data_IF_362426838181
#
_entry.id   IF_362426838181
#
_cell.length_a   1.000
_cell.length_b   1.000
_cell.length_c   1.000
_cell.angle_alpha   90.00
_cell.angle_beta   90.00
_cell.angle_gamma   90.00
#
_symmetry.space_group_name_H-M   'P 1'
#
loop_
_entity.id
_entity.type
_entity.pdbx_description
1 polymer ?
#
# COMPACT_ATOMS: atom_id res chain seq x y z
N UNK A 1 -29.15 11.46 40.07
CA UNK A 1 -28.91 10.29 38.93
C UNK A 1 -28.80 10.42 37.89
N UNK A 2 -28.77 11.51 37.28
CA UNK A 2 -28.34 11.69 35.98
C UNK A 2 -26.74 11.60 35.42
N UNK A 3 -25.59 11.77 36.42
CA UNK A 3 -24.40 12.09 36.09
C UNK A 3 -23.40 10.44 35.64
N UNK A 4 -24.10 9.52 36.07
CA UNK A 4 -23.29 8.48 35.82
C UNK A 4 -23.69 7.56 34.65
N UNK A 5 -25.34 8.48 33.79
CA UNK A 5 -25.52 8.01 32.72
C UNK A 5 -24.87 8.10 31.54
N UNK A 6 -24.24 9.54 31.50
CA UNK A 6 -23.42 10.26 30.92
C UNK A 6 -22.08 9.48 30.57
N UNK A 7 -21.33 9.45 32.16
CA UNK A 7 -20.60 8.96 32.21
C UNK A 7 -20.09 7.40 31.69
N UNK A 8 -21.09 6.46 31.62
CA UNK A 8 -21.14 5.31 30.86
C UNK A 8 -21.31 5.70 29.58
N UNK A 9 -21.97 6.59 28.70
CA UNK A 9 -22.05 6.73 27.26
C UNK A 9 -20.92 7.29 26.65
N UNK A 10 -20.43 8.37 27.69
CA UNK A 10 -19.09 9.14 26.95
C UNK A 10 -17.34 7.83 27.02
N UNK A 11 -17.12 6.93 28.21
CA UNK A 11 -16.73 6.27 28.25
C UNK A 11 -16.84 4.70 26.79
N UNK A 12 -18.17 4.35 26.81
CA UNK A 12 -17.99 3.59 25.44
C UNK A 12 -17.70 4.80 24.04
N UNK A 13 -18.17 5.39 24.04
CA UNK A 13 -17.75 6.60 23.03
C UNK A 13 -15.97 6.90 22.51
N UNK A 14 -15.74 6.73 23.58
CA UNK A 14 -14.13 7.01 24.11
C UNK A 14 -13.67 5.82 23.28
N UNK A 15 -14.03 4.42 24.34
CA UNK A 15 -13.51 3.00 23.61
C UNK A 15 -13.52 2.70 22.18
N UNK A 16 -14.97 3.27 21.53
CA UNK A 16 -15.10 3.09 20.19
C UNK A 16 -13.90 4.00 18.98
N UNK A 17 -14.01 5.10 19.73
CA UNK A 17 -13.26 6.03 19.11
C UNK A 17 -11.48 5.91 19.15
N UNK A 18 -11.21 5.01 20.28
CA UNK A 18 -10.11 4.46 20.04
C UNK A 18 -9.46 3.53 19.62
N UNK A 19 -10.78 2.89 19.20
CA UNK A 19 -10.39 1.52 18.17
C UNK A 19 -10.49 1.85 17.05
N UNK A 20 -11.25 2.54 16.61
CA UNK A 20 -11.49 3.44 15.30
C UNK A 20 -9.89 3.40 14.58
N UNK A 21 -9.23 4.27 15.84
CA UNK A 21 -7.86 5.00 15.47
C UNK A 21 -6.55 3.65 15.44
N UNK A 22 -6.84 2.89 16.28
CA UNK A 22 -5.89 1.67 16.69
C UNK A 22 -6.21 0.50 15.25
N UNK A 23 -7.48 0.74 14.64
CA UNK A 23 -7.90 -0.08 13.55
C UNK A 23 -6.78 0.56 12.07
N UNK A 24 -7.04 1.79 12.05
CA UNK A 24 -6.65 2.69 11.07
C UNK A 24 -5.22 3.01 10.92
N UNK A 25 -4.36 2.88 12.38
CA UNK A 25 -3.21 2.91 12.74
C UNK A 25 -2.60 1.90 11.74
N UNK A 26 -2.95 0.09 12.15
CA UNK A 26 -2.44 -0.89 11.94
C UNK A 26 -2.71 -0.90 10.34
N UNK A 27 -3.82 -0.41 9.46
CA UNK A 27 -3.66 -0.11 7.99
C UNK A 27 -3.09 0.79 7.63
N UNK A 28 -2.66 2.04 8.19
CA UNK A 28 -1.79 2.31 7.87
C UNK A 28 -0.14 2.15 7.85
N UNK A 29 0.23 1.58 8.90
CA UNK A 29 1.29 0.71 8.92
C UNK A 29 1.95 -0.43 7.93
N UNK A 30 0.53 -1.00 7.58
CA UNK A 30 0.77 -2.01 6.25
C UNK A 30 0.88 -1.51 5.05
N UNK A 31 0.38 -0.46 4.77
CA UNK A 31 0.32 0.55 3.87
C UNK A 31 2.00 1.00 3.49
N UNK A 32 1.95 1.49 4.74
CA UNK A 32 3.34 2.02 4.49
C UNK A 32 4.83 1.16 4.47
N UNK A 33 4.34 -0.52 5.18
CA UNK A 33 5.16 -1.47 4.29
C UNK A 33 5.38 -2.02 3.07
N UNK A 34 4.00 -2.20 2.42
CA UNK A 34 4.19 -2.62 1.28
C UNK A 34 4.48 -1.19 0.21
N UNK A 35 4.42 -0.23 0.26
CA UNK A 35 5.42 0.88 -0.13
C UNK A 35 6.74 0.71 0.33
N UNK A 36 7.16 0.75 1.07
CA UNK A 36 8.87 0.54 1.32
C UNK A 36 9.23 -0.49 1.00
N UNK A 37 8.14 -1.56 0.60
CA UNK A 37 8.64 -3.02 0.05
C UNK A 37 8.66 -2.66 -1.79
N UNK A 38 7.99 -2.04 -2.13
CA UNK A 38 7.90 -1.95 -3.48
C UNK A 38 9.05 -1.19 -4.01
N UNK A 39 9.37 -0.04 -3.45
CA UNK A 39 10.03 0.89 -3.45
C UNK A 39 11.94 -0.09 -3.00
N UNK A 40 12.41 -0.95 -2.15
CA UNK A 40 13.21 -1.42 -2.22
C UNK A 40 13.36 -2.82 -3.33
N UNK A 41 12.08 -3.54 -4.10
CA UNK A 41 11.80 -4.25 -5.23
C UNK A 41 11.95 -3.46 -6.27
N UNK A 42 11.77 -2.17 -6.73
CA UNK A 42 11.50 -1.70 -7.74
C UNK A 42 13.48 -1.10 -7.69
N UNK A 43 14.06 -1.17 -6.41
CA UNK A 43 15.81 -0.67 -6.81
C UNK A 43 16.61 -2.21 -7.35
N UNK A 44 15.94 -3.39 -6.68
CA UNK A 44 16.26 -4.31 -6.95
C UNK A 44 16.11 -5.26 -8.48
N UNK A 45 15.16 -4.53 -8.60
CA UNK A 45 15.23 -5.04 -10.35
C UNK A 45 15.41 -4.07 -11.16
N UNK A 46 15.82 -2.98 -11.11
CA UNK A 46 16.91 -1.99 -11.77
C UNK A 46 17.97 -1.87 -11.50
N UNK A 47 18.71 -2.42 -10.37
CA UNK A 47 19.99 -2.95 -10.44
C UNK A 47 20.10 -4.68 -11.54
N UNK A 48 19.13 -5.67 -11.21
CA UNK A 48 18.83 -6.46 -12.01
C UNK A 48 19.07 -6.51 -13.53
N UNK A 49 18.41 -4.87 -14.16
CA UNK A 49 18.48 -4.99 -15.17
C UNK A 49 19.82 -4.18 -15.40
N UNK A 50 20.38 -3.45 -14.88
CA UNK A 50 21.75 -3.12 -14.97
C UNK A 50 22.97 -4.32 -15.18
N UNK A 51 22.51 -4.97 -14.66
CA UNK A 51 23.41 -6.07 -14.15
C UNK A 51 23.45 -7.23 -15.16
N UNK A 52 22.38 -7.05 -16.78
CA UNK A 52 21.70 -7.65 -17.70
C UNK A 52 21.57 -9.01 -17.10
N UNK A 53 20.64 -9.39 -15.78
CA UNK A 53 20.38 -10.78 -15.35
C UNK A 53 19.57 -11.80 -16.29
N UNK A 54 19.10 -12.78 -16.45
CA UNK A 54 18.45 -13.48 -17.19
C UNK A 54 16.76 -12.64 -17.17
N UNK A 55 16.23 -12.38 -17.92
CA UNK A 55 14.95 -11.77 -18.31
C UNK A 55 13.62 -12.55 -17.67
N UNK A 56 14.19 -14.16 -17.60
CA UNK A 56 13.46 -14.84 -16.62
C UNK A 56 13.38 -14.59 -15.23
N UNK A 57 14.71 -13.99 -14.36
CA UNK A 57 14.58 -13.69 -13.16
C UNK A 57 14.27 -11.99 -13.23
N UNK A 58 14.63 -11.21 -14.15
CA UNK A 58 13.46 -10.09 -13.92
C UNK A 58 12.28 -10.29 -13.66
N UNK A 59 11.77 -11.01 -15.13
CA UNK A 59 10.13 -11.09 -14.51
C UNK A 59 9.78 -11.79 -13.82
N UNK A 60 10.25 -12.85 -12.79
CA UNK A 60 9.99 -13.53 -11.48
C UNK A 60 9.90 -12.20 -10.60
N UNK A 61 11.17 -11.14 -10.61
CA UNK A 61 10.80 -9.54 -9.69
C UNK A 61 10.01 -8.86 -10.02
N UNK A 62 9.17 -8.57 -11.26
CA UNK A 62 8.28 -8.16 -11.63
C UNK A 62 6.98 -8.75 -11.30
N UNK A 63 6.78 -9.83 -11.25
CA UNK A 63 5.36 -10.81 -10.79
C UNK A 63 5.49 -10.53 -9.12
N UNK A 64 6.63 -10.22 -8.30
CA UNK A 64 6.69 -10.19 -6.99
C UNK A 64 6.36 -9.09 -6.60
N UNK A 65 6.98 -8.06 -7.39
CA UNK A 65 6.87 -6.69 -7.41
C UNK A 65 5.30 -5.61 -7.66
N UNK A 66 4.95 -6.81 -8.01
CA UNK A 66 3.17 -6.69 -8.41
C UNK A 66 2.04 -7.15 -7.62
N UNK A 67 2.70 -8.57 -6.75
CA UNK A 67 1.67 -9.14 -5.78
C UNK A 67 1.86 -7.88 -4.65
N UNK A 68 3.29 -7.34 -4.25
CA UNK A 68 3.35 -6.27 -3.25
C UNK A 68 2.17 -5.15 -3.62
N UNK A 69 2.33 -4.81 -4.85
CA UNK A 69 1.16 -3.55 -5.32
C UNK A 69 -0.15 -3.76 -5.09
N UNK A 70 -0.21 -5.10 -5.43
CA UNK A 70 -2.01 -5.59 -5.44
C UNK A 70 -2.02 -5.28 -3.51
N UNK A 71 -1.40 -6.05 -2.73
CA UNK A 71 -1.35 -5.84 -1.28
C UNK A 71 -1.57 -4.38 -0.95
N UNK A 72 -0.68 -3.56 -1.67
CA UNK A 72 -0.90 -2.12 -1.01
C UNK A 72 -2.33 -1.50 -1.77
N UNK A 73 -2.64 -1.68 -2.64
CA UNK A 73 -4.21 -1.21 -2.90
C UNK A 73 -5.37 -1.62 -2.63
N UNK A 74 -4.86 -2.93 -1.63
CA UNK A 74 -6.03 -3.79 -0.88
C UNK A 74 -5.74 -2.32 0.27
N UNK A 75 -4.99 -2.60 0.87
CA UNK A 75 -4.61 -1.31 1.72
C UNK A 75 -5.27 -0.19 2.45
N UNK A 76 -4.79 0.27 0.87
CA UNK A 76 -5.26 1.94 0.52
C UNK A 76 -6.71 1.85 0.26
N UNK A 77 -7.84 0.60 -0.05
CA UNK A 77 -9.29 0.69 -0.07
C UNK A 77 -9.90 0.33 1.50
N UNK A 78 -9.12 0.03 1.76
CA UNK A 78 -9.35 -0.37 3.50
C UNK A 78 -9.05 1.04 4.38
N UNK A 79 -7.96 1.28 4.38
CA UNK A 79 -7.83 2.98 4.70
C UNK A 79 -9.09 3.86 4.16
N UNK A 80 -9.02 4.13 3.01
CA UNK A 80 -10.35 4.90 2.51
C UNK A 80 -11.69 4.68 2.87
N UNK A 81 -11.96 3.72 3.06
CA UNK A 81 -13.45 2.77 3.92
C UNK A 81 -13.21 3.12 5.32
N UNK A 82 -12.19 2.77 6.54
CA UNK A 82 -12.04 2.93 7.75
C UNK A 82 -12.15 4.36 7.79
N UNK A 83 -11.66 5.58 7.20
CA UNK A 83 -11.85 6.89 7.26
C UNK A 83 -13.58 7.29 6.97
N UNK A 84 -13.83 6.57 5.96
CA UNK A 84 -15.17 6.83 5.81
C UNK A 84 -15.87 6.74 6.83
N UNK A 85 -16.13 5.24 7.36
CA UNK A 85 -17.26 5.02 8.23
C UNK A 85 -16.76 5.05 9.89
N UNK A 86 -15.64 6.09 9.42
CA UNK A 86 -15.03 6.56 10.88
C UNK A 86 -15.47 7.98 11.38
N UNK A 87 -16.03 8.35 10.27
CA UNK A 87 -16.49 10.03 10.03
C UNK A 87 -14.97 11.19 9.95
N UNK A 88 -13.97 10.44 9.71
CA UNK A 88 -12.81 11.52 9.31
C UNK A 88 -12.01 11.73 8.03
N UNK A 89 -13.34 11.53 7.33
CA UNK A 89 -13.15 12.09 5.65
C UNK A 89 -13.51 13.26 5.57
N UNK A 90 -13.88 13.86 6.69
CA UNK A 90 -13.67 15.81 6.61
C UNK A 90 -12.41 15.89 6.78
N UNK A 91 -11.56 15.41 7.62
CA UNK A 91 -10.35 16.09 8.57
C UNK A 91 -8.83 16.40 7.75
N UNK A 92 -9.07 15.82 6.31
CA UNK A 92 -8.18 16.16 5.35
C UNK A 92 -7.53 14.94 4.80
N UNK A 93 -7.20 14.07 6.45
CA UNK A 93 -7.10 12.95 5.79
C UNK A 93 -7.11 12.36 4.49
N UNK A 94 -5.99 12.48 3.19
CA UNK A 94 -6.71 11.66 2.13
C UNK A 94 -5.39 10.50 1.95
N UNK A 95 -6.43 9.32 0.90
CA UNK A 95 -5.20 8.20 0.73
C UNK A 95 -4.31 8.55 -0.42
N UNK A 96 -4.33 10.06 -0.98
CA UNK A 96 -3.32 10.57 -1.83
C UNK A 96 -1.73 10.53 -1.53
N UNK A 97 -1.68 10.89 0.09
CA UNK A 97 -0.55 10.58 0.49
C UNK A 97 0.45 9.44 0.57
N UNK A 98 -0.59 8.48 0.23
CA UNK A 98 0.02 6.80 -0.32
C UNK A 98 -0.47 6.75 -1.50
N UNK A 99 0.95 7.30 -2.10
CA UNK A 99 1.26 7.29 -3.36
C UNK A 99 1.45 5.55 -4.29
N UNK A 100 0.72 4.89 -4.59
CA UNK A 100 1.05 3.13 -5.32
C UNK A 100 1.83 3.53 -6.43
N UNK A 101 2.98 3.19 -6.62
CA UNK A 101 3.99 3.09 -7.71
C UNK A 101 2.55 2.22 -9.43
N UNK A 102 2.60 2.90 -10.58
CA UNK A 102 2.49 1.84 -11.82
C UNK A 102 2.82 0.43 -11.50
N UNK A 103 1.94 -0.43 -12.24
CA UNK A 103 2.04 -1.62 -12.07
C UNK A 103 3.22 -1.76 -13.14
N UNK A 104 4.27 -2.80 -13.20
CA UNK A 104 5.19 -2.89 -14.07
C UNK A 104 5.11 -4.41 -15.27
N UNK A 105 4.94 -4.02 -16.23
CA UNK A 105 4.89 -4.74 -17.57
C UNK A 105 5.96 -5.76 -17.29
N UNK A 106 5.92 -7.22 -17.76
CA UNK A 106 6.55 -8.20 -17.64
C UNK A 106 7.82 -7.69 -19.50
N UNK A 107 8.99 -7.81 -19.07
CA UNK A 107 10.02 -8.28 -20.34
C UNK A 107 9.20 -9.47 -21.76
N UNK A 108 8.55 -8.90 -22.12
CA UNK A 108 8.20 -9.66 -23.66
C UNK A 108 9.53 -9.65 -24.49
N UNK A 109 10.02 -10.64 -25.19
CA UNK A 109 11.21 -10.77 -26.29
C UNK A 109 10.57 -10.88 -27.40
N UNK A 110 10.77 -10.32 -28.67
CA UNK A 110 10.97 -10.23 -29.77
C UNK A 110 12.01 -8.87 -30.39
N UNK A 111 12.99 -9.03 -30.08
CA UNK A 111 14.38 -8.02 -31.46
C UNK A 111 15.39 -8.49 -30.54
N UNK A 112 16.56 -9.06 -30.92
CA UNK A 112 17.92 -8.69 -30.73
C UNK A 112 17.91 -7.47 -31.80
N UNK A 113 18.06 -6.64 -31.78
CA UNK A 113 19.09 -5.45 -32.82
C UNK A 113 19.71 -6.91 -33.57
N UNK A 114 19.60 -7.24 -34.89
CA UNK A 114 20.22 -6.93 -35.45
C UNK A 114 21.21 -6.29 -36.40
N UNK A 115 22.49 -6.53 -35.79
CA UNK A 115 23.91 -5.86 -36.09
C UNK A 115 23.55 -6.06 -37.71
N UNK A 116 23.22 -5.06 -38.70
CA UNK A 116 23.65 -5.04 -39.71
C UNK A 116 25.11 -4.32 -40.14
N UNK A 117 25.92 -5.03 -40.53
CA UNK A 117 27.05 -4.34 -41.11
C UNK A 117 27.25 -3.33 -41.74
#
# INVERSE_FOLDING_TARGET
MLSSKNDFFDNLQNEIEREKFSALRRISENLSGCLKELEAMNDRINEAIRKNLPRQEINKMIIAFNRIRGDAEEWRYYFIVTLEASGFFHSGLNASVYKIPPRKAILTGTKNPVNTE
#
